data_IF_572588584205
#
_entry.id   IF_572588584205
#
_cell.length_a   1.000
_cell.length_b   1.000
_cell.length_c   1.000
_cell.angle_alpha   90.00
_cell.angle_beta   90.00
_cell.angle_gamma   90.00
#
_symmetry.space_group_name_H-M   'P 1'
#
loop_
_entity.id
_entity.type
_entity.pdbx_description
1 polymer ?
#
# COMPACT_ATOMS: atom_id res chain seq x y z
N UNK A 1 11.30 -16.55 -17.28
CA UNK A 1 9.87 -16.70 -18.43
C UNK A 1 9.36 -18.05 -18.48
N UNK A 2 8.29 -18.73 -18.42
CA UNK A 2 7.39 -19.60 -18.73
C UNK A 2 6.52 -19.75 -19.59
N UNK A 3 6.00 -21.22 -20.82
CA UNK A 3 5.78 -21.08 -21.92
C UNK A 3 4.27 -22.06 -21.30
N UNK A 4 3.26 -21.39 -22.18
CA UNK A 4 2.11 -21.82 -21.71
C UNK A 4 1.30 -22.31 -22.83
N UNK A 5 1.01 -23.63 -23.71
CA UNK A 5 0.23 -23.73 -24.32
C UNK A 5 -1.44 -24.15 -23.98
N UNK A 6 -1.90 -23.42 -24.70
CA UNK A 6 -3.76 -23.95 -24.21
C UNK A 6 -4.15 -24.57 -25.79
N UNK A 7 -5.05 -25.38 -26.03
CA UNK A 7 -5.97 -25.85 -27.18
C UNK A 7 -7.65 -24.68 -26.49
N UNK A 8 -7.89 -24.37 -27.66
CA UNK A 8 -8.76 -23.10 -27.25
C UNK A 8 -9.85 -23.09 -28.82
N UNK A 9 -10.97 -23.40 -28.64
CA UNK A 9 -11.95 -22.74 -29.96
C UNK A 9 -11.29 -21.72 -30.22
N UNK A 10 -11.41 -21.75 -32.07
CA UNK A 10 -11.16 -20.79 -32.40
C UNK A 10 -11.74 -19.86 -32.86
N UNK A 11 -12.78 -20.08 -32.65
CA UNK A 11 -14.02 -19.00 -33.06
C UNK A 11 -13.66 -18.02 -31.50
N UNK A 12 -13.61 -18.57 -30.75
CA UNK A 12 -13.42 -17.92 -29.20
C UNK A 12 -12.05 -17.40 -29.31
N UNK A 13 -10.92 -17.92 -29.87
CA UNK A 13 -9.62 -16.99 -29.88
C UNK A 13 -10.02 -15.58 -30.76
N UNK A 14 -10.53 -15.97 -31.48
CA UNK A 14 -10.58 -15.06 -33.29
C UNK A 14 -11.69 -13.46 -32.14
N UNK A 15 -12.82 -14.27 -31.34
CA UNK A 15 -13.37 -12.76 -30.19
C UNK A 15 -12.23 -11.99 -29.45
N UNK A 16 -11.86 -13.09 -28.72
CA UNK A 16 -11.01 -12.60 -27.96
C UNK A 16 -10.06 -11.82 -28.22
N UNK A 17 -8.91 -11.90 -29.91
CA UNK A 17 -8.47 -11.29 -30.07
C UNK A 17 -9.05 -10.17 -30.88
N UNK A 18 -10.01 -9.95 -31.66
CA UNK A 18 -10.57 -8.42 -31.85
C UNK A 18 -10.76 -7.34 -30.83
N UNK A 19 -11.60 -8.43 -29.46
CA UNK A 19 -11.75 -7.62 -28.27
C UNK A 19 -10.19 -6.99 -27.30
N UNK A 20 -9.31 -7.77 -27.78
CA UNK A 20 -8.40 -7.09 -27.11
C UNK A 20 -7.30 -5.68 -28.14
N UNK A 21 -7.57 -5.80 -29.78
CA UNK A 21 -7.12 -4.95 -30.05
C UNK A 21 -7.94 -3.78 -29.97
N UNK A 22 -9.36 -3.91 -29.89
CA UNK A 22 -10.04 -2.49 -29.69
C UNK A 22 -10.03 -1.91 -27.91
N UNK A 23 -9.31 -2.94 -27.27
CA UNK A 23 -9.14 -2.30 -25.94
C UNK A 23 -7.80 -1.81 -25.54
N UNK A 24 -7.18 -1.98 -26.80
CA UNK A 24 -5.32 -1.69 -26.97
C UNK A 24 -4.51 -2.83 -26.23
N UNK A 25 -4.95 -3.64 -25.57
CA UNK A 25 -4.07 -4.68 -25.17
C UNK A 25 -4.04 -6.19 -26.12
N UNK A 26 -3.61 -7.31 -25.04
CA UNK A 26 -3.18 -8.79 -26.11
C UNK A 26 -4.05 -9.82 -25.43
N UNK A 27 -4.35 -10.74 -26.29
CA UNK A 27 -4.43 -12.02 -25.11
C UNK A 27 -3.57 -12.62 -24.36
N UNK A 28 -2.07 -11.79 -24.81
CA UNK A 28 -1.38 -12.64 -23.63
C UNK A 28 -1.60 -11.46 -22.20
N UNK A 29 -1.32 -10.70 -22.19
CA UNK A 29 -1.78 -9.52 -21.19
C UNK A 29 -2.65 -10.06 -20.83
N UNK A 30 -3.98 -10.44 -20.93
CA UNK A 30 -5.32 -10.79 -20.59
C UNK A 30 -4.97 -12.22 -19.79
N UNK A 31 -4.32 -13.30 -20.35
CA UNK A 31 -4.14 -14.33 -19.93
C UNK A 31 -3.12 -14.16 -18.54
N UNK A 32 -2.31 -13.37 -18.52
CA UNK A 32 -1.05 -13.42 -17.25
C UNK A 32 -2.30 -12.98 -16.60
N UNK A 33 -3.36 -11.51 -16.47
CA UNK A 33 -3.82 -10.78 -15.78
C UNK A 33 -4.70 -12.01 -14.88
N UNK A 34 -5.70 -12.74 -15.71
CA UNK A 34 -6.08 -13.56 -15.24
C UNK A 34 -5.30 -14.91 -14.70
N UNK A 35 -4.65 -15.26 -15.10
CA UNK A 35 -3.69 -16.04 -13.97
C UNK A 35 -2.39 -15.86 -12.83
N UNK A 36 -2.67 -14.48 -12.46
CA UNK A 36 -2.45 -13.87 -11.54
C UNK A 36 -3.47 -13.27 -10.33
N UNK A 37 -4.46 -13.26 -11.38
CA UNK A 37 -5.76 -12.96 -10.26
C UNK A 37 -6.20 -14.17 -10.04
N UNK A 38 -6.15 -15.62 -10.60
CA UNK A 38 -6.22 -16.66 -9.79
C UNK A 38 -5.07 -16.95 -8.63
N UNK A 39 -3.65 -16.71 -9.41
CA UNK A 39 -2.94 -17.22 -8.63
C UNK A 39 -2.90 -16.64 -6.98
N UNK A 40 -3.87 -15.01 -6.84
CA UNK A 40 -4.34 -14.64 -5.90
C UNK A 40 -5.23 -14.82 -4.94
N UNK A 41 -6.14 -15.46 -5.73
CA UNK A 41 -7.47 -16.08 -4.95
C UNK A 41 -7.07 -17.01 -4.25
N UNK A 42 -5.65 -17.59 -4.35
CA UNK A 42 -5.66 -18.55 -3.14
C UNK A 42 -5.20 -17.81 -1.66
N UNK A 43 -6.84 -17.40 -1.03
CA UNK A 43 -6.89 -16.51 -0.28
C UNK A 43 -5.92 -17.14 0.94
N UNK A 44 -4.98 -17.80 0.91
CA UNK A 44 -4.10 -18.36 1.92
C UNK A 44 -3.13 -16.47 2.01
N UNK A 45 -2.78 -16.00 1.20
CA UNK A 45 -2.06 -14.77 1.42
C UNK A 45 -2.78 -13.24 1.77
N UNK A 46 -3.66 -13.42 0.93
CA UNK A 46 -4.66 -12.49 1.67
C UNK A 46 -5.03 -12.26 3.26
N UNK A 47 -5.81 -14.07 3.77
CA UNK A 47 -5.76 -13.96 5.02
C UNK A 47 -5.09 -13.67 6.05
N UNK A 48 -3.82 -14.01 5.78
CA UNK A 48 -2.04 -14.46 6.20
C UNK A 48 -1.57 -13.12 6.65
N UNK A 49 -1.68 -12.17 5.48
CA UNK A 49 -1.70 -10.94 5.71
C UNK A 49 -2.28 -10.20 6.59
N UNK A 50 -3.78 -10.59 6.65
CA UNK A 50 -4.78 -9.41 7.24
C UNK A 50 -4.40 -10.31 8.83
N UNK A 51 -4.32 -11.78 9.09
CA UNK A 51 -3.49 -12.37 10.49
C UNK A 51 -2.43 -11.98 10.60
N UNK A 52 -1.00 -11.36 10.00
CA UNK A 52 -0.43 -10.54 10.35
C UNK A 52 -0.57 -9.36 10.66
N UNK A 53 -1.33 -8.39 10.28
CA UNK A 53 -1.38 -7.40 10.66
C UNK A 53 -2.38 -7.10 11.97
N UNK A 54 -3.12 -8.28 12.09
CA UNK A 54 -4.41 -8.12 13.44
C UNK A 54 -3.25 -8.91 14.19
N UNK A 55 -2.29 -9.78 14.45
CA UNK A 55 -1.71 -10.18 15.46
C UNK A 55 -0.31 -8.95 15.94
N UNK A 56 0.37 -8.38 14.72
CA UNK A 56 1.03 -7.12 14.56
C UNK A 56 0.24 -6.21 16.32
N UNK A 57 -0.97 -5.88 15.89
CA UNK A 57 -1.49 -4.64 16.21
C UNK A 57 -2.84 -5.28 17.85
N UNK A 58 -2.73 -6.74 17.80
CA UNK A 58 -2.55 -7.25 19.23
C UNK A 58 -1.41 -7.61 19.99
N UNK A 59 -0.53 -7.64 19.06
CA UNK A 59 1.08 -7.49 20.09
C UNK A 59 1.21 -6.14 20.49
N UNK A 60 1.05 -5.26 19.95
CA UNK A 60 1.50 -3.91 20.19
C UNK A 60 1.26 -3.88 21.53
N UNK A 61 1.79 -2.94 22.19
CA UNK A 61 1.65 -2.87 23.75
C UNK A 61 0.71 -2.00 23.95
N UNK A 62 -0.41 -1.89 24.54
CA UNK A 62 -1.38 -1.01 24.44
C UNK A 62 -0.85 0.47 25.50
N UNK A 63 0.01 0.49 25.37
CA UNK A 63 0.71 1.73 25.65
C UNK A 63 0.74 2.39 24.61
N UNK A 64 -0.78 3.52 24.76
CA UNK A 64 -0.82 4.72 23.93
C UNK A 64 0.57 5.50 24.65
N UNK A 65 1.33 6.22 23.50
CA UNK A 65 2.53 7.03 24.57
C UNK A 65 1.43 8.06 24.98
N UNK A 66 1.52 8.61 26.56
CA UNK A 66 1.27 9.80 27.09
C UNK A 66 0.84 10.97 26.00
N UNK A 67 -0.64 10.88 26.04
CA UNK A 67 -1.47 12.11 24.61
C UNK A 67 -0.36 13.20 24.91
N UNK A 68 -0.12 13.34 23.36
CA UNK A 68 0.66 14.86 23.30
C UNK A 68 -0.23 15.98 24.19
N UNK A 69 0.73 16.53 24.10
CA UNK A 69 0.34 17.85 25.22
C UNK A 69 -0.82 18.59 23.68
N UNK A 70 -2.44 18.74 24.36
CA UNK A 70 -2.85 19.32 23.37
C UNK A 70 -2.73 20.61 22.81
N UNK A 71 -2.45 20.67 21.38
CA UNK A 71 -1.56 21.28 20.53
C UNK A 71 -2.39 22.61 20.42
N UNK A 72 -1.66 23.43 21.06
CA UNK A 72 -2.35 25.06 21.19
C UNK A 72 -2.92 25.61 19.71
N UNK A 73 -2.40 25.03 18.69
CA UNK A 73 -2.65 25.26 16.80
C UNK A 73 -1.84 24.49 16.07
N UNK A 74 -2.87 24.51 15.12
CA UNK A 74 -2.26 23.61 13.83
C UNK A 74 -1.20 23.37 13.39
N UNK A 75 -0.20 24.61 13.49
CA UNK A 75 1.21 24.99 13.34
C UNK A 75 1.77 23.86 13.99
N UNK A 76 1.60 24.41 15.40
CA UNK A 76 2.20 23.24 16.42
C UNK A 76 2.60 22.16 16.43
N UNK A 77 1.44 21.28 15.72
CA UNK A 77 0.97 20.18 15.85
C UNK A 77 1.82 19.77 14.45
N UNK A 78 2.11 20.58 13.37
CA UNK A 78 2.82 20.32 12.19
C UNK A 78 4.30 20.39 12.35
N UNK A 79 4.52 21.28 13.03
CA UNK A 79 6.44 21.40 13.42
C UNK A 79 6.51 20.03 14.32
N UNK A 80 5.42 19.47 15.68
CA UNK A 80 6.01 18.18 16.20
C UNK A 80 6.07 17.06 15.01
N UNK A 81 4.82 16.77 14.27
CA UNK A 81 4.88 15.87 13.42
C UNK A 81 6.30 15.70 12.41
N UNK A 82 6.73 17.23 11.61
CA UNK A 82 7.99 17.19 11.11
C UNK A 82 9.59 16.72 11.87
N UNK A 83 9.53 17.05 13.28
CA UNK A 83 10.45 16.75 13.88
C UNK A 83 10.62 15.33 14.32
N UNK A 84 9.11 14.41 14.59
CA UNK A 84 9.52 12.94 14.67
C UNK A 84 9.83 11.78 13.16
N UNK A 85 9.61 12.34 12.04
CA UNK A 85 9.39 11.73 11.06
C UNK A 85 10.59 12.23 10.46
N UNK A 86 11.10 13.09 10.75
CA UNK A 86 12.09 13.84 9.44
C UNK A 86 12.90 14.99 10.28
N UNK A 87 13.85 14.23 11.30
CA UNK A 87 14.60 14.80 11.91
C UNK A 87 16.13 15.71 11.48
N UNK A 88 16.05 15.66 10.01
CA UNK A 88 17.60 16.01 8.95
C UNK A 88 16.39 17.42 8.22
N UNK A 89 15.04 17.31 8.37
CA UNK A 89 14.05 18.92 7.95
C UNK A 89 14.24 19.80 8.63
N UNK A 90 14.95 19.73 9.92
CA UNK A 90 14.71 20.69 11.07
C UNK A 90 15.47 22.55 10.24
N UNK A 91 14.69 23.01 10.05
CA UNK A 91 15.13 24.45 9.55
C UNK A 91 16.10 25.02 10.69
N UNK A 92 17.22 25.67 10.42
CA UNK A 92 18.63 26.35 10.85
C UNK A 92 17.68 27.66 10.94
N UNK A 93 17.24 28.00 12.31
CA UNK A 93 17.30 29.61 12.61
C UNK A 93 15.96 29.96 13.63
N UNK A 94 15.50 28.78 14.69
CA UNK A 94 14.59 29.08 15.89
C UNK A 94 15.32 28.13 17.07
N UNK A 95 16.30 29.03 18.03
CA UNK A 95 17.17 28.20 19.17
C UNK A 95 15.84 28.40 19.78
N UNK A 96 15.81 28.16 20.91
CA UNK A 96 14.81 27.73 22.22
C UNK A 96 14.37 29.21 22.79
N UNK A 97 12.79 29.00 22.73
CA UNK A 97 12.17 29.87 23.73
C UNK A 97 12.13 29.69 25.28
N UNK A 98 13.04 30.47 25.91
CA UNK A 98 12.85 30.43 26.90
C UNK A 98 11.87 30.22 27.73
N UNK A 99 11.07 29.67 28.48
CA UNK A 99 10.11 29.17 29.41
C UNK A 99 10.09 30.77 30.38
N UNK A 100 9.04 31.48 30.12
CA UNK A 100 8.76 32.38 31.68
C UNK A 100 8.88 32.30 33.23
N UNK A 101 10.01 32.61 33.97
CA UNK A 101 9.78 32.21 35.56
C UNK A 101 8.71 32.32 36.16
#
# INVERSE_FOLDING_TARGET
MANLTLSIDDKLLQAARVRAVKERTSVNEICRQALEAYARASGSQRLERYLRVQAAIDAAPRSSPPLPAVWKSRDEMYEQVLDERHPTLRRPGKGPRKAPS
#
